data_IF_592113426208
#
_entry.id   IF_592113426208
#
_cell.length_a   1.000
_cell.length_b   1.000
_cell.length_c   1.000
_cell.angle_alpha   90.00
_cell.angle_beta   90.00
_cell.angle_gamma   90.00
#
_symmetry.space_group_name_H-M   'P 1'
#
loop_
_entity.id
_entity.type
_entity.pdbx_description
1 polymer ?
#
# COMPACT_ATOMS: atom_id res chain seq x y z
N UNK A 1 11.15 -5.73 -1.84
CA UNK A 1 11.34 -4.11 -2.47
C UNK A 1 10.92 -4.18 -3.66
N UNK A 2 9.78 -3.62 -4.30
CA UNK A 2 9.89 -3.40 -5.51
C UNK A 2 11.16 -3.66 -6.59
N UNK A 3 10.98 -3.74 -7.79
CA UNK A 3 11.90 -3.65 -8.67
C UNK A 3 11.86 -1.52 -9.10
N UNK A 4 12.68 -1.14 -9.51
CA UNK A 4 13.29 0.24 -9.84
C UNK A 4 11.96 0.50 -10.86
N UNK A 5 11.78 0.42 -12.32
CA UNK A 5 11.01 -0.23 -13.31
C UNK A 5 9.44 -0.36 -12.95
N UNK A 6 9.48 -1.11 -12.23
CA UNK A 6 7.75 -1.27 -11.55
C UNK A 6 7.20 0.09 -10.77
N UNK A 7 8.38 0.80 -9.72
CA UNK A 7 7.76 1.86 -9.07
C UNK A 7 7.63 2.86 -10.64
N UNK A 8 8.38 3.33 -11.27
CA UNK A 8 8.20 3.89 -12.45
C UNK A 8 6.96 3.82 -13.44
N UNK A 9 6.70 2.63 -13.40
CA UNK A 9 5.56 1.91 -14.08
C UNK A 9 4.28 2.21 -13.26
N UNK A 10 4.23 2.25 -12.14
CA UNK A 10 2.86 2.44 -11.01
C UNK A 10 2.78 3.96 -10.86
N UNK A 11 3.70 4.76 -11.31
CA UNK A 11 3.32 6.56 -11.22
C UNK A 11 2.95 6.50 -12.72
N UNK A 12 2.84 5.93 -13.76
CA UNK A 12 2.69 6.58 -14.73
C UNK A 12 1.25 5.63 -14.95
N UNK A 13 1.51 5.03 -14.62
CA UNK A 13 -0.29 4.46 -14.58
C UNK A 13 -1.31 5.06 -13.75
N UNK A 14 -0.70 5.38 -12.75
CA UNK A 14 -0.92 6.42 -11.74
C UNK A 14 -1.65 7.96 -12.32
N UNK A 15 -1.02 7.96 -12.83
CA UNK A 15 -1.14 9.54 -13.85
C UNK A 15 -1.83 9.24 -15.06
N UNK A 16 -2.49 8.07 -15.24
CA UNK A 16 -3.65 7.60 -16.68
C UNK A 16 -2.83 7.43 -17.57
N UNK A 17 -1.30 7.17 -17.62
CA UNK A 17 -0.54 6.55 -18.75
C UNK A 17 -1.14 5.30 -19.08
N UNK A 18 -1.25 4.46 -20.01
CA UNK A 18 -0.95 2.99 -20.65
C UNK A 18 -0.24 2.42 -20.59
N UNK A 19 0.41 1.62 -19.55
CA UNK A 19 1.11 0.66 -19.62
C UNK A 19 1.14 -1.03 -19.54
N UNK A 20 2.14 -1.12 -19.76
CA UNK A 20 2.08 -3.09 -20.26
C UNK A 20 2.40 -3.58 -18.42
N UNK A 21 1.64 -4.22 -18.00
CA UNK A 21 0.67 -4.95 -17.07
C UNK A 21 1.74 -6.24 -16.95
N UNK A 22 2.38 -7.09 -17.97
CA UNK A 22 2.92 -7.88 -18.07
C UNK A 22 4.10 -7.67 -17.83
N UNK A 23 4.61 -6.49 -17.90
CA UNK A 23 6.24 -6.46 -17.37
C UNK A 23 6.18 -5.61 -16.29
N UNK A 24 5.06 -5.37 -15.50
CA UNK A 24 5.33 -4.94 -13.85
C UNK A 24 5.01 -6.23 -13.05
N UNK A 25 4.54 -7.36 -13.74
CA UNK A 25 3.94 -8.23 -13.18
C UNK A 25 4.87 -9.53 -13.54
N UNK A 26 5.70 -9.89 -14.41
CA UNK A 26 6.80 -10.84 -14.95
C UNK A 26 7.69 -11.56 -13.77
N UNK A 27 6.97 -12.95 -14.14
CA UNK A 27 7.70 -13.88 -12.78
C UNK A 27 7.02 -13.83 -11.68
N UNK A 28 5.61 -12.88 -11.51
CA UNK A 28 4.77 -12.74 -10.48
C UNK A 28 3.78 -13.87 -10.99
N UNK A 29 2.88 -14.52 -9.79
CA UNK A 29 1.75 -15.14 -10.11
C UNK A 29 0.83 -14.45 -9.25
N UNK A 30 0.43 -13.50 -8.37
CA UNK A 30 -0.20 -12.89 -7.52
C UNK A 30 0.28 -11.43 -7.55
N UNK A 31 -0.57 -10.73 -7.03
CA UNK A 31 -0.41 -9.33 -6.44
C UNK A 31 -1.31 -8.95 -5.36
N UNK A 32 -0.67 -8.14 -4.60
CA UNK A 32 -1.51 -7.77 -3.57
C UNK A 32 -0.75 -6.46 -2.69
N UNK A 33 -1.70 -5.39 -2.20
CA UNK A 33 -1.32 -4.58 -1.68
C UNK A 33 -1.12 -3.27 -2.74
N UNK A 34 -1.34 -1.97 -2.13
CA UNK A 34 -0.70 -0.99 -2.73
C UNK A 34 0.61 -1.04 -3.60
N UNK A 35 0.91 -0.30 -5.21
CA UNK A 35 -0.55 0.18 -5.63
C UNK A 35 -1.00 -0.97 -6.40
N UNK A 36 -0.84 -1.84 -6.66
CA UNK A 36 -1.43 -2.91 -6.86
C UNK A 36 -3.04 -3.03 -7.41
N UNK A 37 -3.39 -2.88 -6.16
CA UNK A 37 -5.11 -3.27 -5.47
C UNK A 37 -5.82 -2.13 -5.89
N UNK A 38 -5.21 -0.63 -6.42
CA UNK A 38 -6.19 0.12 -6.66
C UNK A 38 -6.04 -0.11 -8.14
N UNK A 39 -5.83 -0.44 -9.43
CA UNK A 39 -5.75 -0.90 -10.66
C UNK A 39 -6.07 -2.39 -10.51
N UNK A 40 -7.12 -3.19 -9.86
CA UNK A 40 -7.95 -4.55 -9.74
C UNK A 40 -8.72 -4.50 -10.89
N UNK A 41 -9.42 -3.65 -11.56
CA UNK A 41 -10.39 -3.64 -12.93
C UNK A 41 -9.09 -3.87 -14.11
N UNK A 42 -8.21 -3.30 -14.07
CA UNK A 42 -7.04 -3.18 -15.00
C UNK A 42 -6.51 -4.60 -15.50
N UNK A 43 -6.30 -4.73 -14.09
CA UNK A 43 -5.42 -6.00 -14.14
C UNK A 43 -6.73 -7.09 -14.18
N UNK A 44 -7.63 -6.81 -13.66
CA UNK A 44 -8.50 -8.41 -14.46
C UNK A 44 -8.88 -7.85 -15.44
N UNK A 45 -9.03 -7.30 -16.16
CA UNK A 45 -9.39 -7.02 -17.73
C UNK A 45 -8.10 -7.95 -18.53
N UNK A 46 -6.62 -7.61 -18.37
CA UNK A 46 -5.48 -8.01 -18.78
C UNK A 46 -5.25 -9.49 -18.47
N UNK A 47 -5.73 -9.90 -17.34
CA UNK A 47 -5.59 -11.20 -16.97
C UNK A 47 -7.31 -11.74 -16.74
N UNK A 48 -7.80 -12.33 -17.51
CA UNK A 48 -8.86 -12.66 -17.49
C UNK A 48 -9.79 -13.71 -16.88
N UNK A 49 -8.36 -14.79 -16.77
CA UNK A 49 -8.61 -16.38 -16.01
C UNK A 49 -8.40 -15.87 -14.18
N UNK A 50 -7.80 -14.73 -13.75
CA UNK A 50 -6.93 -14.33 -12.90
C UNK A 50 -8.49 -14.18 -11.41
N UNK A 51 -8.37 -15.19 -11.03
CA UNK A 51 -9.60 -15.04 -9.70
C UNK A 51 -8.67 -13.84 -8.43
N UNK A 52 -10.08 -13.08 -7.58
CA UNK A 52 -9.97 -11.73 -7.27
C UNK A 52 -10.14 -12.76 -6.05
N UNK A 53 -9.04 -11.77 -5.05
CA UNK A 53 -9.65 -11.75 -3.44
C UNK A 53 -9.59 -10.51 -2.66
N UNK A 54 -10.77 -10.50 -1.94
CA UNK A 54 -11.01 -9.12 -1.32
C UNK A 54 -11.07 -9.50 -0.56
N UNK A 55 -9.74 -9.13 0.51
CA UNK A 55 -9.56 -9.41 2.12
C UNK A 55 -10.31 -8.22 2.65
N UNK A 56 -11.43 -8.47 3.57
CA UNK A 56 -12.35 -7.57 4.57
C UNK A 56 -12.16 -7.68 5.75
N UNK A 57 -12.00 -6.08 6.74
CA UNK A 57 -11.71 -6.12 7.79
C UNK A 57 -12.94 -5.00 8.34
N UNK A 58 -13.01 -5.31 9.81
CA UNK A 58 -13.97 -3.79 10.00
C UNK A 58 -13.12 -2.94 10.01
N UNK A 59 -14.01 -1.52 9.74
CA UNK A 59 -13.22 -0.29 9.16
C UNK A 59 -13.07 0.56 10.40
N UNK A 60 -12.91 0.68 11.52
CA UNK A 60 -12.79 0.91 12.53
C UNK A 60 -10.99 0.58 12.95
N UNK A 61 -10.96 -0.85 13.14
CA UNK A 61 -9.74 -1.30 13.56
C UNK A 61 -8.60 -1.45 12.07
N UNK A 62 -9.26 -1.46 10.63
CA UNK A 62 -8.81 -1.20 9.56
C UNK A 62 -7.83 0.45 9.65
N UNK A 63 -8.63 1.38 9.93
CA UNK A 63 -8.62 3.09 9.89
C UNK A 63 -7.52 3.15 11.19
N UNK A 64 -7.49 2.37 12.20
CA UNK A 64 -6.55 2.71 12.96
C UNK A 64 -5.23 2.15 13.04
N UNK A 65 -4.97 0.62 12.34
CA UNK A 65 -3.74 0.08 12.30
C UNK A 65 -3.44 0.91 10.66
N UNK A 66 -4.42 1.70 9.74
CA UNK A 66 -3.55 2.12 8.27
C UNK A 66 -2.85 3.35 8.68
N UNK A 67 -3.71 4.13 9.63
CA UNK A 67 -3.43 5.48 9.94
C UNK A 67 -2.12 5.39 11.12
N UNK A 68 -2.23 4.54 12.13
CA UNK A 68 -0.63 4.35 13.12
C UNK A 68 0.29 3.35 12.32
N UNK A 69 0.56 2.80 10.96
CA UNK A 69 1.11 2.25 10.24
C UNK A 69 1.55 2.84 9.08
N UNK A 70 1.32 2.59 7.58
CA UNK A 70 1.70 3.38 6.63
C UNK A 70 1.44 4.41 6.35
N UNK A 71 0.29 5.48 6.99
CA UNK A 71 0.07 6.31 6.64
C UNK A 71 1.06 7.51 7.38
N UNK A 72 1.57 7.09 8.89
CA UNK A 72 2.35 7.86 9.51
C UNK A 72 3.75 7.33 9.06
N UNK A 73 4.08 6.17 8.12
CA UNK A 73 5.45 6.17 7.77
C UNK A 73 5.38 7.08 6.75
N UNK A 74 4.62 7.12 5.22
CA UNK A 74 4.38 7.67 4.58
C UNK A 74 5.13 9.71 4.95
N UNK A 75 4.23 10.05 5.89
CA UNK A 75 4.31 11.43 6.35
C UNK A 75 5.37 11.53 7.20
N UNK A 76 5.70 10.58 7.90
CA UNK A 76 7.55 10.25 8.45
C UNK A 76 8.71 10.77 7.61
N UNK A 77 8.45 10.51 6.69
CA UNK A 77 9.57 10.63 5.18
C UNK A 77 9.81 11.77 5.32
N UNK A 78 11.52 12.10 5.77
CA UNK A 78 11.96 12.91 5.54
C UNK A 78 12.56 13.83 4.71
N UNK A 79 12.25 15.04 4.46
CA UNK A 79 12.47 15.61 2.83
C UNK A 79 13.53 15.72 2.39
N UNK A 80 14.76 15.88 3.42
CA UNK A 80 15.77 15.76 2.65
C UNK A 80 16.29 13.97 1.87
N UNK A 81 15.83 13.30 2.58
CA UNK A 81 15.76 12.29 2.23
C UNK A 81 15.35 11.55 0.78
N UNK A 82 14.30 12.32 0.70
CA UNK A 82 13.84 12.53 -1.20
C UNK A 82 14.38 13.49 -1.56
N UNK A 83 14.75 14.24 -1.46
CA UNK A 83 15.84 14.82 -1.75
C UNK A 83 17.06 14.54 -2.41
N UNK A 84 18.12 13.51 -1.57
CA UNK A 84 19.34 13.13 -1.87
C UNK A 84 19.11 11.40 -2.64
N UNK A 85 18.06 10.87 -2.21
CA UNK A 85 17.60 9.80 -3.25
C UNK A 85 16.41 9.79 -3.95
N UNK A 86 16.33 9.93 -4.96
CA UNK A 86 15.65 9.77 -6.58
C UNK A 86 14.80 8.23 -6.19
N UNK A 87 15.39 7.55 -6.10
CA UNK A 87 14.42 6.10 -5.62
C UNK A 87 13.69 6.38 -4.72
N UNK A 88 13.72 7.16 -2.98
CA UNK A 88 12.48 7.62 -2.46
C UNK A 88 11.63 8.53 -2.87
N UNK A 89 12.25 9.61 -3.76
CA UNK A 89 11.35 10.38 -4.15
C UNK A 89 10.38 9.63 -5.18
N UNK A 90 10.76 8.64 -5.97
CA UNK A 90 9.84 7.88 -6.83
C UNK A 90 8.97 6.84 -6.09
N UNK A 91 9.20 6.38 -5.01
CA UNK A 91 8.31 5.46 -4.31
C UNK A 91 7.41 6.56 -3.30
N UNK A 92 8.04 7.70 -2.56
CA UNK A 92 6.88 8.33 -2.23
C UNK A 92 6.07 8.95 -3.04
N UNK A 93 6.13 9.36 -4.21
CA UNK A 93 5.60 10.37 -5.65
C UNK A 93 4.18 8.98 -5.86
N UNK A 94 4.52 7.61 -6.18
CA UNK A 94 4.07 6.31 -6.15
C UNK A 94 2.37 6.45 -5.19
N UNK A 95 3.41 5.75 -3.75
CA UNK A 95 2.11 5.93 -2.87
C UNK A 95 1.70 7.11 -2.15
N UNK A 96 2.08 8.29 -2.46
CA UNK A 96 1.41 9.84 -2.03
C UNK A 96 0.84 9.81 -3.94
N UNK A 97 1.08 9.90 -4.63
CA UNK A 97 -0.26 10.06 -6.01
C UNK A 97 -1.16 8.81 -6.04
N UNK A 98 -0.75 7.79 -5.90
CA UNK A 98 -1.58 6.99 -6.47
C UNK A 98 -2.75 6.62 -5.51
N UNK A 99 -2.31 6.37 -4.11
CA UNK A 99 -3.10 6.14 -2.88
C UNK A 99 -3.73 7.05 -2.08
N UNK A 100 -2.85 7.75 -1.66
CA UNK A 100 -3.09 8.89 -0.84
C UNK A 100 -4.02 10.19 -1.21
N UNK A 101 -3.65 10.83 -2.67
CA UNK A 101 -4.15 11.89 -3.20
C UNK A 101 -5.06 11.25 -4.08
N UNK A 102 -4.73 9.85 -5.03
CA UNK A 102 -5.61 9.33 -5.57
C UNK A 102 -6.93 8.76 -5.42
N UNK A 103 -6.85 7.75 -4.47
CA UNK A 103 -8.09 7.04 -3.88
C UNK A 103 -8.56 7.87 -2.73
N UNK A 104 -7.72 8.62 -1.51
CA UNK A 104 -8.66 9.43 -0.76
C UNK A 104 -8.90 10.95 -0.93
N UNK A 105 -8.28 11.12 -1.81
CA UNK A 105 -8.38 12.93 -2.28
C UNK A 105 -7.44 13.60 -1.60
N UNK A 106 -6.25 13.23 -0.78
CA UNK A 106 -5.42 13.86 -0.04
C UNK A 106 -5.96 14.14 1.46
N UNK A 107 -7.39 13.19 1.62
CA UNK A 107 -8.28 13.03 2.99
C UNK A 107 -8.41 12.15 4.13
N UNK A 108 -7.27 11.09 3.49
CA UNK A 108 -7.23 10.22 4.47
C UNK A 108 -7.01 10.31 6.25
N UNK A 109 -6.72 11.77 6.18
CA UNK A 109 -6.57 11.88 7.67
C UNK A 109 -7.85 12.60 8.26
N UNK A 110 -8.88 12.62 7.25
CA UNK A 110 -10.43 12.79 7.58
C UNK A 110 -10.82 10.77 8.33
N UNK A 111 -11.24 10.94 8.94
CA UNK A 111 -11.85 9.53 9.75
C UNK A 111 -12.65 8.79 8.24
N UNK A 112 -13.99 9.99 8.96
CA UNK A 112 -15.23 9.58 8.82
C UNK A 112 -15.47 9.51 7.13
N UNK A 113 -14.30 10.03 6.21
CA UNK A 113 -14.48 10.03 4.71
C UNK A 113 -13.19 9.02 4.36
N UNK A 114 -12.24 8.28 4.84
CA UNK A 114 -11.61 7.00 4.94
C UNK A 114 -12.66 5.98 5.04
N UNK A 115 -13.16 6.22 6.19
CA UNK A 115 -13.81 4.80 6.26
C UNK A 115 -14.73 4.62 5.32
N UNK A 116 -15.55 6.07 4.91
CA UNK A 116 -16.48 5.78 3.93
C UNK A 116 -15.89 5.15 2.64
N UNK A 117 -15.11 5.95 2.25
CA UNK A 117 -13.91 5.07 0.65
C UNK A 117 -13.69 3.98 0.69
N UNK A 118 -13.18 3.30 2.02
CA UNK A 118 -12.84 1.65 2.55
C UNK A 118 -14.32 1.13 1.69
N UNK A 119 -15.20 1.34 2.67
CA UNK A 119 -16.51 0.68 2.31
C UNK A 119 -17.11 0.86 1.35
N UNK A 120 -17.14 1.62 1.14
CA UNK A 120 -17.24 1.91 -0.62
C UNK A 120 -16.52 1.22 -1.25
N UNK A 121 -15.39 1.11 -1.57
CA UNK A 121 -14.75 0.51 -2.54
C UNK A 121 -14.85 -1.11 -2.11
N UNK A 122 -15.26 -1.82 -1.26
CA UNK A 122 -15.23 -2.91 -0.84
C UNK A 122 -16.38 -3.40 -1.39
N UNK A 123 -17.82 -2.64 -1.38
CA UNK A 123 -18.96 -2.77 -2.02
C UNK A 123 -19.02 -2.64 -3.36
N UNK A 124 -18.11 -2.08 -4.28
CA UNK A 124 -17.78 -1.70 -5.28
C UNK A 124 -16.86 -2.89 -6.40
N UNK A 125 -16.36 -3.58 -5.33
CA UNK A 125 -15.13 -4.83 -5.69
C UNK A 125 -16.36 -5.86 -5.90
N UNK A 126 -17.58 -6.07 -4.76
CA UNK A 126 -18.30 -7.36 -4.51
C UNK A 126 -19.47 -7.20 -5.71
N UNK A 127 -20.04 -6.07 -6.02
CA UNK A 127 -21.03 -5.49 -7.23
C UNK A 127 -20.00 -6.17 -8.62
N UNK A 128 -18.86 -5.49 -8.83
CA UNK A 128 -17.89 -5.31 -9.72
C UNK A 128 -18.21 -7.08 -10.78
N UNK A 129 -17.45 -7.95 -9.81
CA UNK A 129 -16.84 -8.78 -10.04
C UNK A 129 -18.32 -9.88 -9.02
N UNK A 130 -18.09 -11.12 -10.37
CA UNK A 130 -19.66 -11.82 -10.50
C UNK A 130 -18.68 -13.26 -9.14
N UNK A 131 -19.49 -13.94 -8.65
CA UNK A 131 -19.17 -14.56 -7.46
C UNK A 131 -17.98 -15.83 -7.90
N UNK A 132 -17.76 -16.52 -9.02
CA UNK A 132 -17.44 -16.94 -9.26
C UNK A 132 -15.68 -16.47 -9.72
N UNK A 133 -16.20 -15.64 -9.69
CA UNK A 133 -14.39 -14.65 -9.76
C UNK A 133 -13.79 -14.43 -8.60
N UNK A 134 -14.77 -14.04 -7.17
CA UNK A 134 -14.33 -13.14 -6.30
C UNK A 134 -14.33 -14.13 -5.67
N UNK A 135 -13.23 -13.90 -4.10
CA UNK A 135 -13.77 -14.65 -2.67
C UNK A 135 -13.65 -13.51 -2.09
N UNK A 136 -14.47 -13.29 -0.92
CA UNK A 136 -14.44 -12.44 -0.09
C UNK A 136 -13.72 -13.12 1.25
N UNK A 137 -13.00 -12.46 1.52
CA UNK A 137 -11.78 -13.45 2.40
C UNK A 137 -11.75 -12.58 4.26
N UNK A 138 -12.25 -13.17 5.30
CA UNK A 138 -11.29 -12.39 5.86
C UNK A 138 -10.42 -13.29 7.01
N UNK A 139 -8.97 -12.89 7.15
CA UNK A 139 -7.99 -13.92 8.05
C UNK A 139 -8.61 -14.79 8.88
N UNK A 140 -9.37 -14.70 9.47
CA UNK A 140 -9.81 -15.63 10.38
C UNK A 140 -10.04 -16.72 9.94
N UNK A 141 -11.03 -16.83 8.67
CA UNK A 141 -11.20 -17.89 7.74
C UNK A 141 -10.48 -19.17 7.48
N UNK A 142 -8.98 -18.76 7.47
CA UNK A 142 -8.10 -19.50 7.29
C UNK A 142 -7.57 -20.18 5.74
N UNK A 143 -7.29 -21.35 5.76
CA UNK A 143 -6.61 -21.69 4.49
C UNK A 143 -7.87 -22.33 3.86
N UNK A 144 -8.95 -22.68 4.06
CA UNK A 144 -9.92 -23.73 3.89
C UNK A 144 -10.70 -23.15 2.75
N UNK A 145 -11.08 -21.95 2.91
CA UNK A 145 -11.74 -20.33 1.76
C UNK A 145 -11.06 -20.58 0.68
N UNK A 146 -10.02 -19.70 1.18
CA UNK A 146 -9.14 -20.03 0.27
C UNK A 146 -8.33 -20.78 -0.82
N UNK A 147 -8.34 -22.04 -0.41
CA UNK A 147 -7.43 -23.33 -1.53
C UNK A 147 -8.89 -23.63 -1.73
N UNK A 148 -10.17 -23.50 -1.29
CA UNK A 148 -10.94 -24.35 -2.33
C UNK A 148 -11.24 -23.59 -3.05
N UNK A 149 -11.47 -22.28 -3.16
CA UNK A 149 -11.64 -21.02 -3.99
C UNK A 149 -10.49 -21.69 -4.98
N UNK A 150 -9.80 -21.27 -4.97
CA UNK A 150 -8.10 -21.39 -5.60
C UNK A 150 -8.39 -23.21 -6.65
N UNK A 151 -8.63 -23.74 -5.94
CA UNK A 151 -8.79 -25.28 -6.36
C UNK A 151 -7.18 -25.86 -5.46
N UNK A 152 -7.04 -25.46 -5.25
CA UNK A 152 -5.34 -26.07 -4.33
C UNK A 152 -5.69 -27.11 -2.76
N UNK A 153 -4.50 -27.55 -2.54
CA UNK A 153 -4.48 -28.59 -1.31
C UNK A 153 -4.30 -27.31 -0.37
N UNK A 154 -4.60 -27.65 0.86
CA UNK A 154 -4.65 -27.25 2.45
C UNK A 154 -3.09 -27.42 2.68
N UNK A 155 -2.10 -26.01 3.00
CA UNK A 155 -0.81 -26.43 3.37
C UNK A 155 -0.99 -26.95 5.06
N UNK A 156 0.13 -27.46 5.15
CA UNK A 156 0.39 -27.98 6.66
C UNK A 156 0.41 -26.54 7.79
N UNK A 157 1.07 -25.73 7.38
CA UNK A 157 1.44 -24.72 8.24
C UNK A 157 0.20 -23.73 8.58
N UNK A 158 -0.03 -23.62 9.63
CA UNK A 158 -0.86 -22.45 10.08
C UNK A 158 -1.01 -21.25 9.11
N UNK A 159 -2.71 -20.76 8.75
CA UNK A 159 -2.75 -19.37 8.66
C UNK A 159 -1.62 -18.39 8.32
N UNK A 160 -0.89 -17.81 7.73
CA UNK A 160 0.01 -16.98 8.24
C UNK A 160 -0.80 -15.40 9.34
N UNK A 161 0.02 -15.00 10.28
CA UNK A 161 -0.08 -13.92 11.12
C UNK A 161 1.24 -13.24 10.93
N UNK A 162 1.14 -12.08 10.35
CA UNK A 162 2.81 -11.50 10.20
C UNK A 162 1.90 -9.83 10.12
N UNK A 163 2.98 -8.62 10.04
CA UNK A 163 2.74 -7.50 9.89
C UNK A 163 2.29 -7.12 11.36
N UNK A 164 2.54 -7.49 12.24
CA UNK A 164 2.37 -6.38 13.21
C UNK A 164 2.78 -5.06 14.06
N UNK A 165 1.48 -4.10 13.85
CA UNK A 165 2.19 -2.73 13.74
C UNK A 165 3.61 -2.36 14.97
N UNK A 166 3.56 -3.05 15.58
CA UNK A 166 4.72 -2.79 16.44
C UNK A 166 6.45 -2.12 15.68
N UNK A 167 6.35 -3.36 14.59
CA UNK A 167 7.53 -3.20 13.73
C UNK A 167 7.65 -1.91 13.02
N UNK A 168 6.67 -1.70 12.45
CA UNK A 168 6.58 -0.14 11.46
C UNK A 168 6.55 1.18 12.59
N UNK A 169 5.86 0.51 13.90
CA UNK A 169 6.10 1.68 14.75
C UNK A 169 7.87 2.23 15.14
N UNK A 170 8.56 1.27 14.95
CA UNK A 170 9.73 1.52 15.54
C UNK A 170 10.63 2.88 14.57
N UNK A 171 10.01 2.31 13.11
CA UNK A 171 10.96 2.63 11.51
C UNK A 171 10.24 4.28 11.91
N UNK A 172 8.48 4.28 11.98
CA UNK A 172 8.27 6.12 12.09
C UNK A 172 8.76 6.75 13.06
N UNK A 173 9.32 6.31 14.36
CA UNK A 173 10.28 6.92 15.04
C UNK A 173 11.27 7.38 14.94
N UNK A 174 12.04 6.18 14.21
CA UNK A 174 13.71 6.62 13.50
C UNK A 174 13.26 7.72 12.62
N UNK A 175 11.99 7.65 11.78
CA UNK A 175 12.04 8.57 10.75
C UNK A 175 11.98 9.88 11.10
N UNK A 176 10.79 10.05 12.09
CA UNK A 176 10.61 11.21 12.48
C UNK A 176 11.94 11.83 13.62
N UNK A 177 12.64 11.20 14.33
CA UNK A 177 13.85 11.54 14.93
C UNK A 177 14.98 12.41 13.80
N UNK A 178 15.01 11.45 12.28
CA UNK A 178 15.63 11.72 11.46
C UNK A 178 15.13 12.88 10.65
N UNK A 179 14.39 13.55 10.55
CA UNK A 179 13.68 14.31 10.23
C UNK A 179 13.96 15.76 10.79
N UNK A 180 14.76 15.75 12.44
CA UNK A 180 15.15 16.78 13.08
C UNK A 180 16.77 17.37 12.49
N UNK A 181 17.07 16.39 11.54
CA UNK A 181 18.94 16.59 11.12
C UNK A 181 19.36 17.64 11.05
N UNK A 182 18.88 18.15 9.62
CA UNK A 182 19.07 19.36 9.16
C UNK A 182 18.73 19.91 9.96
N UNK A 183 17.91 20.95 10.69
CA UNK A 183 17.69 21.31 11.53
C UNK A 183 18.91 21.74 13.05
N UNK A 184 19.16 20.37 13.78
CA UNK A 184 20.66 20.04 14.50
C UNK A 184 21.56 20.90 13.98
N UNK A 185 22.03 20.08 12.44
CA UNK A 185 23.15 20.78 11.90
C UNK A 185 23.31 22.32 11.66
N UNK A 186 22.39 22.73 11.24
CA UNK A 186 21.97 24.18 10.93
C UNK A 186 22.37 24.96 12.01
N UNK A 187 21.57 24.51 13.67
CA UNK A 187 22.05 25.10 14.78
C UNK A 187 23.36 25.03 15.04
N UNK A 188 24.45 23.75 15.00
CA UNK A 188 26.01 23.59 15.31
C UNK A 188 26.52 24.06 14.58
N UNK A 189 26.62 24.64 12.91
CA UNK A 189 26.87 25.45 11.73
C UNK A 189 26.55 27.20 12.53
N UNK A 190 25.89 27.58 12.87
CA UNK A 190 25.33 28.84 13.48
C UNK A 190 26.30 29.39 14.57
N UNK A 191 26.22 28.35 15.41
CA UNK A 191 27.33 28.50 16.32
C UNK A 191 28.71 28.04 16.35
N UNK A 192 29.25 27.48 15.38
CA UNK A 192 30.77 27.43 15.17
C UNK A 192 30.83 29.13 14.16
N UNK A 193 29.85 29.64 13.77
CA UNK A 193 30.05 30.91 13.02
C UNK A 193 29.95 32.11 14.10
N UNK A 194 28.90 32.14 15.19
CA UNK A 194 29.06 33.24 16.42
C UNK A 194 29.77 32.83 17.54
N UNK A 195 31.07 31.53 17.33
CA UNK A 195 31.89 31.82 18.68
C UNK A 195 33.21 31.62 17.51
#
# INVERSE_FOLDING_TARGET
MPRRDQVDLFNRAGAGEAVEWSVIFEGFQAACDWPSAKFHKELAAHYPDAKIVLSVRDADKWYDSTRSTIFAFTQSMPRWLRWLSPRMRTIHQMVTGVVWDGVFGGRFADEAYAKQVFLQNTEDVKAYYPPERLLVHHPADGWQPLCEFLGKDIPAEPYPRVNEAHEIERIVKIFKALSYLPYILMGLIIMLWVF
#
